data_IF_147885941125
#
_entry.id   IF_147885941125
#
_cell.length_a   1.000
_cell.length_b   1.000
_cell.length_c   1.000
_cell.angle_alpha   90.00
_cell.angle_beta   90.00
_cell.angle_gamma   90.00
#
_symmetry.space_group_name_H-M   'P 1'
#
loop_
_entity.id
_entity.type
_entity.pdbx_description
1 polymer ?
#
# COMPACT_ATOMS: atom_id res chain seq x y z
N UNK A 1 -17.45 -10.54 -10.20
CA UNK A 1 -17.34 -10.11 -8.49
C UNK A 1 -17.37 -8.66 -8.33
N UNK A 2 -17.49 -8.17 -7.21
CA UNK A 2 -17.32 -6.72 -6.84
C UNK A 2 -15.77 -5.87 -7.31
N UNK A 3 -14.92 -6.28 -7.22
CA UNK A 3 -14.09 -6.61 -7.46
C UNK A 3 -13.64 -5.67 -8.77
N UNK A 4 -13.59 -6.73 -9.92
CA UNK A 4 -14.05 -6.61 -11.30
C UNK A 4 -15.11 -5.33 -11.75
N UNK A 5 -15.79 -5.03 -11.30
CA UNK A 5 -16.92 -4.19 -11.37
C UNK A 5 -16.29 -2.73 -10.59
N UNK A 6 -15.04 -2.37 -10.04
CA UNK A 6 -14.57 -1.27 -9.07
C UNK A 6 -16.05 -0.90 -8.24
N UNK A 7 -16.75 -2.09 -7.62
CA UNK A 7 -17.65 -1.50 -6.38
C UNK A 7 -17.28 -1.74 -5.13
N UNK A 8 -16.49 -0.59 -4.91
CA UNK A 8 -15.32 -0.90 -3.67
C UNK A 8 -16.77 -0.54 -2.56
N UNK A 9 -17.64 -0.09 -2.77
CA UNK A 9 -18.80 0.17 -1.96
C UNK A 9 -19.58 -0.84 -1.30
N UNK A 10 -19.80 -2.13 -2.38
CA UNK A 10 -19.97 -3.70 -1.58
C UNK A 10 -18.89 -4.43 -1.28
N UNK A 11 -17.99 -3.99 -1.58
CA UNK A 11 -16.25 -4.32 -0.94
C UNK A 11 -16.43 -3.94 0.74
N UNK A 12 -16.74 -2.98 1.05
CA UNK A 12 -16.66 -2.25 2.40
C UNK A 12 -17.76 -3.34 3.53
N UNK A 13 -16.80 -3.72 4.20
CA UNK A 13 -17.37 -4.88 5.01
C UNK A 13 -16.56 -6.19 5.15
N UNK A 14 -16.94 -7.13 5.79
CA UNK A 14 -16.07 -8.24 6.15
C UNK A 14 -15.70 -9.39 5.30
N UNK A 15 -15.58 -8.59 3.79
CA UNK A 15 -15.31 -9.57 3.06
C UNK A 15 -13.95 -9.37 2.29
N UNK A 16 -13.42 -8.22 3.10
CA UNK A 16 -11.56 -8.03 3.10
C UNK A 16 -11.25 -8.49 4.53
N UNK A 17 -10.39 -9.48 4.58
CA UNK A 17 -9.73 -9.99 5.65
C UNK A 17 -8.40 -8.81 5.73
N UNK A 18 -7.73 -9.29 7.11
CA UNK A 18 -6.91 -8.71 7.81
C UNK A 18 -5.46 -8.89 6.48
N UNK A 19 -5.48 -10.84 6.74
CA UNK A 19 -4.68 -11.94 5.68
C UNK A 19 -4.99 -11.39 4.28
N UNK A 20 -5.93 -11.07 3.72
CA UNK A 20 -5.74 -10.65 2.29
C UNK A 20 -5.25 -9.32 2.17
N UNK A 21 -5.79 -8.41 2.98
CA UNK A 21 -4.27 -6.84 3.12
C UNK A 21 -3.32 -7.29 3.04
N UNK A 22 -2.70 -8.07 3.92
CA UNK A 22 -1.46 -8.36 4.41
C UNK A 22 -0.64 -9.43 3.13
N UNK A 23 -1.41 -10.03 2.86
CA UNK A 23 -0.62 -10.89 1.45
C UNK A 23 -0.77 -10.24 0.29
N UNK A 24 -1.84 -9.17 0.08
CA UNK A 24 -1.92 -8.52 -1.26
C UNK A 24 -1.48 -6.75 -1.41
N UNK A 25 -1.42 -6.53 -0.56
CA UNK A 25 -0.50 -4.72 -0.02
C UNK A 25 0.17 -4.45 0.58
N UNK A 26 0.71 -3.79 0.25
CA UNK A 26 1.74 -2.52 1.31
C UNK A 26 0.97 -1.41 2.10
N UNK A 27 0.69 -1.39 2.98
CA UNK A 27 -0.47 -0.03 3.34
C UNK A 27 -0.68 -0.26 4.73
N UNK A 28 -0.59 1.06 5.67
CA UNK A 28 -0.18 1.21 6.71
C UNK A 28 0.17 2.55 7.64
N UNK A 29 0.70 2.72 8.48
CA UNK A 29 1.64 4.08 8.60
C UNK A 29 3.12 3.93 7.61
N UNK A 30 3.62 5.07 7.89
CA UNK A 30 4.82 5.46 7.02
C UNK A 30 5.96 4.14 7.74
N UNK A 31 6.24 3.52 8.96
CA UNK A 31 6.64 2.94 9.90
C UNK A 31 6.43 1.57 9.05
N UNK A 32 5.32 0.79 9.01
CA UNK A 32 4.47 -0.22 8.58
C UNK A 32 5.17 -0.38 6.84
N UNK A 33 5.11 0.41 6.32
CA UNK A 33 5.35 0.18 5.21
C UNK A 33 6.79 0.31 4.74
N UNK A 34 7.50 0.69 5.57
CA UNK A 34 9.17 0.89 5.66
C UNK A 34 9.39 -0.92 5.68
N UNK A 35 9.01 -1.33 7.05
CA UNK A 35 9.61 -2.49 7.04
C UNK A 35 9.28 -3.56 6.12
N UNK A 36 7.77 -3.64 5.75
CA UNK A 36 7.63 -4.46 4.66
C UNK A 36 8.26 -4.18 3.38
N UNK A 37 9.19 -2.62 2.66
CA UNK A 37 9.81 -2.79 2.23
C UNK A 37 11.22 -3.19 2.16
N UNK A 38 11.65 -3.10 3.44
CA UNK A 38 12.89 -4.20 3.70
C UNK A 38 13.24 -5.56 3.65
N UNK A 39 11.99 -5.87 3.86
CA UNK A 39 11.38 -7.26 4.05
C UNK A 39 11.44 -7.86 2.38
N UNK A 40 10.73 -6.86 1.39
CA UNK A 40 11.58 -7.03 0.21
C UNK A 40 12.47 -6.82 -0.70
N UNK A 41 13.05 -5.94 -0.15
CA UNK A 41 14.59 -5.54 -1.00
C UNK A 41 15.27 -6.67 -0.38
N UNK A 42 15.00 -7.39 0.99
CA UNK A 42 16.43 -8.49 1.24
C UNK A 42 15.75 -9.82 1.11
N UNK A 43 15.11 -9.94 0.18
CA UNK A 43 14.48 -11.36 -1.11
C UNK A 43 15.05 -10.69 -2.30
N UNK A 44 15.47 -9.27 -2.25
CA UNK A 44 16.29 -9.48 -3.99
C UNK A 44 15.41 -7.99 -4.85
N UNK A 45 14.18 -7.77 -4.25
CA UNK A 45 13.31 -6.47 -5.21
C UNK A 45 14.32 -5.58 -4.96
N UNK A 46 14.23 -4.95 -6.20
CA UNK A 46 15.00 -3.39 -6.93
C UNK A 46 14.22 -2.44 -6.59
N UNK A 47 12.79 -2.46 -6.88
CA UNK A 47 12.02 -1.21 -7.47
C UNK A 47 10.87 -1.56 -6.70
N UNK A 48 10.30 -0.33 -6.12
CA UNK A 48 9.45 -0.38 -5.24
C UNK A 48 7.87 0.56 -5.94
N UNK A 49 7.43 0.15 -6.66
CA UNK A 49 6.02 1.25 -7.46
C UNK A 49 4.90 1.12 -6.11
N UNK A 50 4.84 2.19 -6.01
CA UNK A 50 3.51 2.60 -5.10
C UNK A 50 2.11 2.77 -6.65
N UNK A 51 0.96 1.44 -6.53
CA UNK A 51 0.11 1.29 -7.26
C UNK A 51 -1.00 1.82 -6.45
N UNK A 52 -2.42 1.59 -7.27
CA UNK A 52 -3.43 2.18 -6.80
C UNK A 52 -3.92 1.36 -5.01
N UNK A 53 -4.63 2.06 -4.29
CA UNK A 53 -4.99 3.65 -4.59
C UNK A 53 -3.71 4.22 -4.45
N UNK A 54 -3.02 4.48 -4.15
CA UNK A 54 -1.47 4.95 -3.35
C UNK A 54 -1.59 5.13 -2.21
N UNK A 55 -2.66 6.01 -1.76
CA UNK A 55 -3.29 6.52 -0.66
C UNK A 55 -4.56 7.14 -0.49
N UNK A 56 -5.30 7.44 0.78
CA UNK A 56 -6.67 7.87 0.97
C UNK A 56 -6.72 9.32 -0.18
N UNK A 57 -5.96 9.73 -0.38
CA UNK A 57 -5.89 11.40 -1.06
C UNK A 57 -4.55 10.99 -1.56
N UNK A 58 -4.33 10.63 -3.07
CA UNK A 58 -2.87 10.41 -3.82
C UNK A 58 -1.93 11.65 -3.45
N UNK A 59 -2.09 13.15 -3.41
CA UNK A 59 -1.13 13.80 -3.65
C UNK A 59 -0.70 14.13 -1.92
N UNK A 60 -1.18 14.12 -1.03
CA UNK A 60 -0.35 13.67 0.23
C UNK A 60 0.07 12.55 0.52
N UNK A 61 -0.30 11.20 -0.11
CA UNK A 61 0.27 10.12 0.09
C UNK A 61 1.47 9.85 -0.65
N UNK A 62 2.10 10.64 -2.07
CA UNK A 62 2.46 10.84 -2.80
C UNK A 62 3.63 11.71 -1.72
N UNK A 63 3.36 12.97 -1.03
CA UNK A 63 4.50 14.09 -0.46
C UNK A 63 4.76 12.89 0.74
N UNK A 64 3.90 12.20 1.42
CA UNK A 64 4.40 11.49 2.32
C UNK A 64 5.26 10.58 2.20
N UNK A 65 5.40 9.60 1.19
CA UNK A 65 6.32 8.41 0.54
C UNK A 65 7.76 8.92 0.15
N UNK A 66 7.89 10.19 -0.35
CA UNK A 66 8.49 11.37 -0.89
C UNK A 66 9.38 11.47 0.46
N UNK A 67 8.83 12.02 1.86
CA UNK A 67 9.48 12.65 2.84
C UNK A 67 10.02 11.35 4.06
N UNK A 68 8.75 10.66 4.07
CA UNK A 68 9.15 9.66 4.96
C UNK A 68 9.90 8.20 4.70
N UNK A 69 9.39 7.76 3.56
CA UNK A 69 9.66 6.29 2.58
C UNK A 69 11.06 6.35 2.36
N UNK A 70 11.56 7.70 1.19
CA UNK A 70 12.31 7.88 0.70
C UNK A 70 13.29 8.73 0.87
N UNK A 71 12.98 9.91 1.73
CA UNK A 71 14.28 10.32 2.61
C UNK A 71 14.10 11.62 1.51
N UNK A 72 13.62 11.92 0.62
CA UNK A 72 13.99 13.00 -0.41
C UNK A 72 13.49 14.42 0.68
N UNK A 73 15.24 15.35 0.71
CA UNK A 73 14.96 16.37 1.35
C UNK A 73 14.57 17.64 0.00
#
# INVERSE_FOLDING_TARGET
GAIAKGDFGALMGDMVTNDMMDAFSISGTPDDCKARINELLDIGVTQIVAGSPIGPNKETAIKLIGKEIIGGN
#
